data_IF_264763906817
#
_entry.id   IF_264763906817
#
_cell.length_a   1.000
_cell.length_b   1.000
_cell.length_c   1.000
_cell.angle_alpha   90.00
_cell.angle_beta   90.00
_cell.angle_gamma   90.00
#
_symmetry.space_group_name_H-M   'P 1'
#
loop_
_entity.id
_entity.type
_entity.pdbx_description
1 polymer ?
#
# COMPACT_ATOMS: atom_id res chain seq x y z
N UNK A 1 16.79 -7.20 27.21
CA UNK A 1 16.79 -5.52 27.37
C UNK A 1 17.86 -5.50 26.36
N UNK A 2 17.56 -5.25 25.01
CA UNK A 2 18.45 -5.13 24.60
C UNK A 2 19.96 -3.77 24.65
N UNK A 3 20.98 -4.11 24.56
CA UNK A 3 21.96 -3.35 24.86
C UNK A 3 22.46 -2.52 23.95
N UNK A 4 21.75 -2.39 22.72
CA UNK A 4 22.61 -1.99 21.11
C UNK A 4 22.62 -0.55 21.74
N UNK A 5 21.88 0.15 22.12
CA UNK A 5 22.29 1.93 22.34
C UNK A 5 23.16 2.17 24.05
N UNK A 6 23.31 1.41 24.45
CA UNK A 6 24.04 2.14 26.06
C UNK A 6 25.26 3.15 25.44
N UNK A 7 25.55 3.94 25.86
CA UNK A 7 26.89 4.86 26.16
C UNK A 7 27.79 4.09 26.42
N UNK A 8 28.91 4.19 25.87
CA UNK A 8 30.37 3.90 26.28
C UNK A 8 30.64 4.39 27.19
N UNK A 9 30.27 5.90 27.30
CA UNK A 9 30.78 6.45 28.85
C UNK A 9 30.46 6.29 29.93
N UNK A 10 29.40 6.28 29.70
CA UNK A 10 28.33 6.09 30.73
C UNK A 10 27.20 4.76 31.01
N UNK A 11 27.13 4.02 31.66
CA UNK A 11 26.74 2.70 31.53
C UNK A 11 25.27 3.10 32.14
N UNK A 12 24.58 4.00 32.24
CA UNK A 12 23.37 4.58 32.56
C UNK A 12 22.60 5.20 31.88
N UNK A 13 23.37 5.92 30.66
CA UNK A 13 23.06 6.50 29.33
C UNK A 13 23.38 5.68 28.32
N UNK A 14 22.30 6.41 27.68
CA UNK A 14 21.48 5.76 26.04
C UNK A 14 22.41 6.71 24.97
N UNK A 15 23.33 5.86 23.95
CA UNK A 15 23.39 7.14 22.97
C UNK A 15 21.95 7.66 22.25
N UNK A 16 21.36 8.31 22.24
CA UNK A 16 20.00 9.13 22.01
C UNK A 16 20.62 9.25 20.31
N UNK A 17 21.36 9.95 20.01
CA UNK A 17 21.92 10.61 19.05
C UNK A 17 21.85 9.05 17.64
N UNK A 18 22.22 7.76 17.66
CA UNK A 18 22.61 6.82 17.28
C UNK A 18 21.05 6.05 17.11
N UNK A 19 20.47 5.94 18.18
CA UNK A 19 18.82 5.55 18.63
C UNK A 19 18.14 6.29 17.02
N UNK A 20 18.10 7.70 17.40
CA UNK A 20 17.58 8.61 16.85
C UNK A 20 18.10 8.54 14.71
N UNK A 21 19.72 8.71 14.72
CA UNK A 21 19.65 8.64 13.44
C UNK A 21 19.45 7.01 12.91
N UNK A 22 19.17 6.11 13.53
CA UNK A 22 18.38 4.35 13.03
C UNK A 22 16.93 4.39 12.37
N UNK A 23 16.20 5.49 14.15
CA UNK A 23 15.10 5.61 13.77
C UNK A 23 14.37 6.28 12.13
N UNK A 24 15.69 7.76 12.23
CA UNK A 24 14.94 8.88 10.95
C UNK A 24 16.00 7.45 9.33
N UNK A 25 16.51 6.77 9.73
CA UNK A 25 17.04 6.21 8.27
C UNK A 25 16.01 4.83 8.12
N UNK A 26 14.86 4.70 8.69
CA UNK A 26 13.73 3.74 7.98
C UNK A 26 12.95 4.38 7.66
N UNK A 27 12.54 6.04 7.89
CA UNK A 27 11.69 6.92 7.51
C UNK A 27 12.06 7.58 6.55
N UNK A 28 13.43 7.70 6.40
CA UNK A 28 13.92 8.96 5.22
C UNK A 28 15.67 8.77 4.90
N UNK A 29 15.63 8.90 3.47
CA UNK A 29 17.53 9.02 3.13
C UNK A 29 17.59 10.43 4.04
N UNK A 30 18.45 9.98 4.59
CA UNK A 30 19.34 11.16 4.52
C UNK A 30 20.13 12.25 3.42
N UNK A 31 20.21 13.77 3.79
CA UNK A 31 20.68 14.42 2.72
C UNK A 31 20.09 14.32 1.12
N UNK A 32 19.00 14.80 1.32
CA UNK A 32 17.59 14.87 -0.24
C UNK A 32 17.92 16.62 -0.44
N UNK A 33 18.55 17.01 0.69
CA UNK A 33 18.38 18.58 0.15
C UNK A 33 20.52 18.75 -0.44
N UNK A 34 20.36 17.82 -0.28
CA UNK A 34 22.40 18.07 -1.27
C UNK A 34 22.82 17.17 -2.25
N UNK A 35 21.08 16.22 -2.87
CA UNK A 35 21.05 15.33 -3.82
C UNK A 35 20.02 15.30 -4.31
N UNK A 36 19.39 16.13 -4.98
CA UNK A 36 18.16 16.51 -5.71
C UNK A 36 17.75 15.59 -6.90
N UNK A 37 18.92 14.94 -6.99
CA UNK A 37 18.49 13.73 -8.29
C UNK A 37 18.06 12.07 -7.43
N UNK A 38 17.90 11.91 -6.01
CA UNK A 38 17.95 11.13 -5.13
C UNK A 38 16.51 11.01 -5.12
N UNK A 39 15.54 9.76 -5.50
CA UNK A 39 14.11 9.41 -5.36
C UNK A 39 13.51 9.25 -4.31
N UNK A 40 13.30 9.46 -3.49
CA UNK A 40 12.07 9.57 -1.95
C UNK A 40 11.92 7.84 -2.00
N UNK A 41 12.49 7.04 -1.46
CA UNK A 41 11.55 6.02 -1.49
C UNK A 41 10.30 5.97 -0.75
N UNK A 42 9.40 5.84 -1.42
CA UNK A 42 7.63 6.20 -0.49
C UNK A 42 7.62 5.09 0.60
N UNK A 43 7.24 5.95 1.32
CA UNK A 43 6.72 5.01 2.87
C UNK A 43 5.94 3.82 2.64
N UNK A 44 6.39 2.68 2.17
CA UNK A 44 5.24 1.08 2.45
C UNK A 44 5.26 0.82 3.68
N UNK A 45 4.30 1.02 4.34
CA UNK A 45 3.63 0.26 5.65
C UNK A 45 4.28 -1.15 5.69
N UNK A 46 5.16 -1.37 6.77
CA UNK A 46 5.11 -2.69 7.19
C UNK A 46 4.13 -3.23 7.13
N UNK A 47 3.97 -4.49 6.29
CA UNK A 47 2.33 -5.23 6.06
C UNK A 47 2.88 -5.92 7.49
N UNK A 48 1.59 -5.99 8.36
CA UNK A 48 1.71 -6.48 9.36
C UNK A 48 0.84 -8.16 8.96
N UNK A 49 2.19 -8.44 7.95
CA UNK A 49 1.63 -9.93 7.23
C UNK A 49 1.83 -10.92 7.91
N UNK A 50 0.51 -11.12 8.70
CA UNK A 50 -0.05 -12.24 9.08
C UNK A 50 -0.37 -12.31 7.43
N UNK A 51 0.61 -13.38 6.86
CA UNK A 51 0.35 -13.80 5.76
C UNK A 51 -0.46 -14.82 5.59
N UNK A 52 -1.76 -14.36 5.57
CA UNK A 52 -3.08 -14.98 4.85
C UNK A 52 -2.48 -15.51 3.60
N UNK A 53 -1.91 -16.64 3.56
CA UNK A 53 -2.02 -17.44 2.33
C UNK A 53 -3.31 -17.45 2.08
N UNK A 54 -3.97 -16.94 0.86
CA UNK A 54 -5.03 -17.44 0.10
C UNK A 54 -4.49 -18.75 -0.63
N UNK A 55 -6.17 -19.38 -0.05
CA UNK A 55 -6.17 -20.55 -0.98
C UNK A 55 -5.81 -20.20 -2.77
N UNK A 56 -5.04 -21.44 -2.94
CA UNK A 56 -5.20 -21.09 -4.16
C UNK A 56 -5.73 -21.30 -5.56
N UNK A 57 -6.66 -21.99 -5.10
CA UNK A 57 -7.87 -21.71 -6.50
C UNK A 57 -9.01 -20.18 -6.07
N UNK A 58 -8.72 -20.10 -4.90
CA UNK A 58 -9.27 -18.32 -4.63
C UNK A 58 -8.10 -17.24 -5.43
N UNK A 59 -6.99 -17.27 -5.07
CA UNK A 59 -6.09 -16.41 -6.07
C UNK A 59 -6.14 -16.80 -7.29
N UNK A 60 -6.23 -17.91 -8.25
CA UNK A 60 -6.46 -17.71 -9.49
C UNK A 60 -7.79 -17.45 -9.93
N UNK A 61 -9.02 -17.11 -9.03
CA UNK A 61 -10.38 -16.51 -9.78
C UNK A 61 -10.32 -15.23 -9.22
N UNK A 62 -9.31 -14.45 -8.36
CA UNK A 62 -9.23 -13.45 -7.99
C UNK A 62 -8.17 -12.55 -9.12
N UNK A 63 -6.96 -13.47 -9.65
CA UNK A 63 -6.31 -13.02 -10.89
C UNK A 63 -7.21 -13.07 -12.15
N UNK A 64 -8.40 -14.06 -12.47
CA UNK A 64 -9.01 -13.64 -13.73
C UNK A 64 -9.72 -12.03 -13.22
N UNK A 65 -10.42 -11.94 -12.16
CA UNK A 65 -11.15 -10.76 -11.83
C UNK A 65 -10.26 -9.72 -12.06
N UNK A 66 -8.89 -9.83 -11.48
CA UNK A 66 -8.39 -8.63 -11.77
C UNK A 66 -7.91 -8.02 -13.10
N UNK A 67 -7.63 -9.37 -14.25
CA UNK A 67 -7.53 -9.05 -15.49
C UNK A 67 -8.72 -8.38 -16.24
N UNK A 68 -10.07 -8.80 -15.58
CA UNK A 68 -11.38 -8.19 -16.30
C UNK A 68 -11.45 -6.97 -15.92
N UNK A 69 -10.58 -6.63 -14.87
CA UNK A 69 -11.19 -4.71 -14.45
C UNK A 69 -10.22 -4.05 -15.03
N UNK A 70 -8.59 -4.75 -14.92
CA UNK A 70 -7.91 -3.85 -16.16
C UNK A 70 -7.87 -3.95 -17.40
N UNK A 71 -8.27 -4.82 -18.03
CA UNK A 71 -9.12 -4.33 -19.81
C UNK A 71 -10.25 -3.24 -19.70
N UNK A 72 -10.67 -3.15 -18.23
CA UNK A 72 -11.93 -1.75 -18.62
C UNK A 72 -11.39 -0.65 -18.12
N UNK A 73 -9.98 -0.80 -17.20
CA UNK A 73 -8.90 0.49 -17.00
C UNK A 73 -8.55 0.92 -18.05
N UNK A 74 -8.00 0.00 -18.70
CA UNK A 74 -7.03 0.37 -20.22
C UNK A 74 -8.44 0.75 -21.31
N UNK A 75 -9.35 0.45 -21.04
CA UNK A 75 -10.45 0.75 -22.22
C UNK A 75 -10.54 2.25 -22.16
N UNK A 76 -10.66 2.17 -20.43
CA UNK A 76 -10.96 3.89 -20.45
C UNK A 76 -9.57 4.75 -20.17
N UNK A 77 -8.97 4.48 -19.59
CA UNK A 77 -7.35 5.40 -19.72
C UNK A 77 -7.52 6.10 -18.32
N UNK A 78 -8.25 5.07 -16.99
CA UNK A 78 -8.12 5.68 -15.75
C UNK A 78 -7.21 5.65 -15.40
N UNK A 79 -7.43 7.06 -14.92
CA UNK A 79 -6.38 7.43 -13.37
C UNK A 79 -6.23 7.10 -12.36
N UNK A 80 -5.53 5.82 -11.69
CA UNK A 80 -6.43 4.75 -10.74
C UNK A 80 -5.93 5.97 -8.92
N UNK A 81 -4.58 6.26 -8.89
CA UNK A 81 -4.37 7.03 -7.66
C UNK A 81 -5.34 8.02 -7.28
N UNK A 82 -5.27 9.49 -8.25
CA UNK A 82 -5.85 10.32 -8.15
C UNK A 82 -7.39 10.04 -7.34
N UNK A 83 -8.50 8.88 -7.70
CA UNK A 83 -9.42 8.57 -7.26
C UNK A 83 -9.93 8.47 -5.61
N UNK A 84 -8.53 7.73 -5.24
CA UNK A 84 -8.32 7.62 -3.96
C UNK A 84 -7.36 8.55 -3.01
N UNK A 85 -6.66 9.08 -3.58
CA UNK A 85 -6.03 10.10 -2.54
C UNK A 85 -7.22 11.07 -2.28
N UNK A 86 -8.03 11.51 -2.77
CA UNK A 86 -9.09 12.45 -2.13
C UNK A 86 -9.39 11.98 -0.85
N UNK A 87 -9.36 10.51 -0.46
CA UNK A 87 -10.12 9.72 0.72
C UNK A 87 -9.14 9.75 1.41
N UNK A 88 -7.37 9.87 0.97
CA UNK A 88 -6.30 9.12 2.09
C UNK A 88 -6.11 10.65 2.40
N UNK A 89 -6.21 11.46 3.00
CA UNK A 89 -5.39 12.74 3.48
C UNK A 89 -4.29 12.73 4.03
N UNK A 90 -3.83 11.63 4.61
CA UNK A 90 -3.01 11.85 5.50
C UNK A 90 -1.75 10.92 4.45
N UNK A 91 -1.73 10.29 3.83
CA UNK A 91 -0.91 9.99 2.48
C UNK A 91 -0.41 8.45 2.97
N UNK A 92 -1.62 7.53 3.61
CA UNK A 92 -1.17 6.60 4.03
C UNK A 92 -1.20 5.32 3.75
N UNK A 93 -1.68 5.38 2.42
CA UNK A 93 -1.99 4.03 1.03
C UNK A 93 -2.90 3.29 1.47
N UNK A 94 -3.90 4.18 2.38
CA UNK A 94 -5.02 3.24 3.11
C UNK A 94 -6.70 3.94 2.84
N UNK A 95 -7.32 3.41 2.76
CA UNK A 95 -9.12 3.59 2.89
C UNK A 95 -9.94 2.80 3.34
N UNK A 96 -10.86 3.00 4.02
CA UNK A 96 -11.95 2.08 4.49
C UNK A 96 -12.60 1.60 3.48
N UNK A 97 -13.02 0.41 3.66
CA UNK A 97 -13.59 -0.71 2.52
C UNK A 97 -14.71 0.37 2.12
N UNK A 98 -15.64 0.91 3.27
CA UNK A 98 -16.66 1.58 2.15
C UNK A 98 -15.81 2.69 0.83
N UNK A 99 -15.08 3.57 1.17
CA UNK A 99 -14.78 4.47 0.18
C UNK A 99 -13.88 3.59 -0.61
N UNK A 100 -13.41 2.25 -0.23
CA UNK A 100 -12.76 1.72 -1.98
C UNK A 100 -13.91 1.21 -2.56
N UNK A 101 -14.84 0.89 -2.41
CA UNK A 101 -16.29 0.12 -2.67
C UNK A 101 -17.19 1.53 -3.64
N UNK A 102 -16.76 2.59 -3.11
CA UNK A 102 -17.05 3.75 -3.95
C UNK A 102 -16.46 4.06 -4.89
N UNK A 103 -14.89 4.33 -4.95
CA UNK A 103 -13.97 4.39 -5.88
C UNK A 103 -14.61 3.17 -7.43
N UNK A 104 -14.44 1.71 -6.72
CA UNK A 104 -14.81 0.74 -7.92
C UNK A 104 -16.15 0.88 -8.86
N UNK A 105 -17.12 1.62 -7.94
CA UNK A 105 -18.44 1.99 -8.64
C UNK A 105 -18.55 3.33 -9.09
N UNK A 106 -17.43 4.29 -8.88
CA UNK A 106 -16.95 5.26 -9.87
C UNK A 106 -16.26 4.80 -11.41
N UNK A 107 -15.63 4.00 -11.19
CA UNK A 107 -14.80 3.20 -12.35
C UNK A 107 -15.92 2.95 -12.83
N UNK A 108 -17.11 2.00 -12.55
CA UNK A 108 -18.08 1.03 -12.98
C UNK A 108 -17.45 -0.53 -12.58
N UNK A 109 -16.60 -0.66 -12.60
CA UNK A 109 -15.88 -1.56 -11.45
C UNK A 109 -16.68 -2.63 -10.60
N UNK A 110 -17.39 -2.24 -10.19
CA UNK A 110 -18.30 -2.83 -8.75
C UNK A 110 -18.93 -3.93 -9.69
N UNK A 111 -19.54 -3.08 -10.97
CA UNK A 111 -20.72 -3.88 -11.90
C UNK A 111 -20.45 -5.49 -12.36
N UNK A 112 -18.40 -5.58 -12.14
CA UNK A 112 -17.99 -6.76 -13.13
C UNK A 112 -18.04 -7.99 -11.88
N UNK A 113 -18.48 -7.77 -10.64
CA UNK A 113 -18.03 -8.30 -9.17
C UNK A 113 -19.60 -9.06 -9.19
N UNK A 114 -19.71 -10.26 -8.47
CA UNK A 114 -20.34 -10.83 -8.34
C UNK A 114 -20.33 -10.59 -6.24
N UNK A 115 -21.01 -11.25 -5.42
CA UNK A 115 -21.03 -10.78 -3.82
C UNK A 115 -19.57 -11.82 -3.81
N UNK A 116 -19.73 -13.16 -3.94
CA UNK A 116 -18.27 -13.70 -3.82
C UNK A 116 -16.89 -13.23 -4.23
N UNK A 117 -17.15 -12.95 -5.35
CA UNK A 117 -15.77 -12.13 -5.92
C UNK A 117 -15.37 -10.79 -5.14
N UNK A 118 -16.20 -9.87 -4.84
CA UNK A 118 -16.50 -8.57 -4.48
C UNK A 118 -15.36 -9.17 -2.65
N UNK A 119 -16.41 -10.03 -1.89
CA UNK A 119 -15.79 -10.17 -0.40
C UNK A 119 -13.97 -11.06 -0.46
N UNK A 120 -13.86 -11.75 -1.82
CA UNK A 120 -12.69 -12.02 -1.96
C UNK A 120 -11.71 -10.99 -1.86
N UNK A 121 -12.09 -9.98 -3.19
CA UNK A 121 -11.57 -9.12 -3.28
C UNK A 121 -11.05 -7.81 -2.74
N UNK A 122 -12.34 -8.07 -1.56
CA UNK A 122 -12.11 -6.93 -0.37
C UNK A 122 -11.01 -7.93 0.81
N UNK A 123 -10.67 -8.96 0.76
CA UNK A 123 -9.90 -10.30 1.70
C UNK A 123 -8.56 -10.12 1.35
N UNK A 124 -8.40 -9.87 0.11
CA UNK A 124 -6.90 -9.46 -0.64
C UNK A 124 -6.22 -8.83 -0.27
N UNK A 125 -6.74 -7.45 -0.56
CA UNK A 125 -6.22 -5.87 -0.15
C UNK A 125 -6.63 -5.46 1.29
N UNK A 126 -7.04 -6.17 2.12
CA UNK A 126 -7.59 -5.70 3.56
C UNK A 126 -5.92 -5.56 4.41
N UNK A 127 -5.95 -4.58 4.86
CA UNK A 127 -5.15 -4.26 5.53
C UNK A 127 -5.61 -4.21 7.04
N UNK A 128 -4.71 -4.54 8.28
CA UNK A 128 -5.15 -3.84 9.71
C UNK A 128 -4.23 -2.79 10.05
N UNK A 129 -4.84 -1.15 10.05
CA UNK A 129 -3.94 -0.11 10.82
C UNK A 129 -4.77 0.08 11.93
N UNK A 130 -4.04 0.28 12.79
CA UNK A 130 -4.52 0.76 14.37
C UNK A 130 -5.93 0.21 15.27
N UNK A 131 -5.79 -1.24 15.01
CA UNK A 131 -7.10 -2.46 15.19
C UNK A 131 -8.12 -2.02 14.40
N UNK A 132 -8.31 -1.54 13.01
CA UNK A 132 -9.35 -0.92 12.12
C UNK A 132 -8.53 -1.81 10.91
N UNK A 133 -10.07 -2.47 10.15
CA UNK A 133 -9.59 -2.85 8.55
C UNK A 133 -9.90 -1.90 7.60
N UNK A 134 -8.76 -1.77 6.92
CA UNK A 134 -9.02 -0.55 6.25
C UNK A 134 -8.54 -1.23 4.66
N UNK A 135 -8.43 -0.64 3.83
CA UNK A 135 -8.15 -1.56 2.20
C UNK A 135 -6.73 -0.59 1.38
N UNK A 136 -6.06 -1.58 1.42
CA UNK A 136 -4.78 -1.12 0.95
C UNK A 136 -5.12 -0.82 -0.90
N UNK A 137 -4.98 0.41 -1.02
CA UNK A 137 -5.58 1.01 -2.59
C UNK A 137 -4.17 0.82 -3.21
N UNK A 138 -2.98 1.07 -3.09
CA UNK A 138 -1.51 1.19 -3.40
C UNK A 138 -1.07 -0.20 -4.01
N UNK A 139 -1.43 -1.23 -3.55
CA UNK A 139 -1.15 -2.49 -3.67
C UNK A 139 -2.11 -2.83 -4.90
N UNK A 140 -3.81 -2.40 -4.88
CA UNK A 140 -4.38 -3.07 -5.84
C UNK A 140 -4.20 -1.47 -6.89
N UNK A 141 -3.83 -0.34 -6.97
CA UNK A 141 -3.95 0.45 -8.26
C UNK A 141 -2.28 -0.40 -8.51
N UNK A 142 -1.51 -0.60 -8.34
CA UNK A 142 -0.18 -0.81 -8.27
C UNK A 142 -0.44 -2.15 -9.76
N UNK A 143 -1.30 -3.26 -8.73
CA UNK A 143 -1.61 -4.68 -9.74
C UNK A 143 -2.81 -4.36 -11.26
N UNK A 144 -3.49 -2.95 -10.39
CA UNK A 144 -4.16 -3.00 -12.27
C UNK A 144 -3.52 -2.66 -13.04
N UNK A 145 -2.77 -1.46 -13.01
CA UNK A 145 -1.92 -0.47 -13.83
C UNK A 145 -0.70 -1.48 -14.92
N UNK A 146 -0.36 -2.40 -13.84
CA UNK A 146 0.64 -3.85 -14.25
C UNK A 146 -0.17 -4.43 -15.59
N UNK A 147 -1.46 -4.79 -14.74
CA UNK A 147 -2.05 -5.35 -15.99
C UNK A 147 -2.64 -4.85 -16.72
N UNK A 148 -3.43 -3.58 -17.09
CA UNK A 148 -3.73 -2.95 -17.77
C UNK A 148 -2.47 -2.31 -18.88
N UNK A 149 -1.64 -2.67 -18.57
CA UNK A 149 -0.13 -2.64 -19.80
C UNK A 149 0.14 -1.13 -19.30
N UNK A 150 -0.03 -0.05 -18.46
CA UNK A 150 0.31 1.19 -18.18
C UNK A 150 1.40 0.87 -17.58
N UNK A 151 3.05 1.65 -18.61
CA UNK A 151 4.13 1.53 -17.35
C UNK A 151 3.63 2.19 -16.29
N UNK A 152 5.00 0.96 -15.31
CA UNK A 152 4.79 1.68 -13.75
C UNK A 152 5.45 2.72 -14.31
N UNK A 153 4.47 3.78 -13.87
CA UNK A 153 4.80 5.21 -14.20
C UNK A 153 5.02 5.70 -12.52
N UNK A 154 5.93 5.58 -11.97
CA UNK A 154 6.94 5.77 -10.79
C UNK A 154 6.32 7.25 -10.87
N UNK A 155 5.63 7.05 -9.45
CA UNK A 155 4.91 8.73 -9.08
C UNK A 155 6.04 9.88 -9.01
#
# INVERSE_FOLDING_TARGET
MSITYRSRVDVNAIEYKKFCEEIESIFTTDFLEKNPLVESEQYVPIKDAENIRMDPDKEDRIQVLMNKMAKRVHARRFQLFPLFEDFDRVRNGHVTQSQFLRVLNDLGLLTLLTGFEKDNLLEKFRVRVGGRDDMDYITFCHELNTLAGFEAGIP
#
